data_IF_406925196887
#
_entry.id   IF_406925196887
#
_cell.length_a   1.000
_cell.length_b   1.000
_cell.length_c   1.000
_cell.angle_alpha   90.00
_cell.angle_beta   90.00
_cell.angle_gamma   90.00
#
_symmetry.space_group_name_H-M   'P 1'
#
loop_
_entity.id
_entity.type
_entity.pdbx_description
1 polymer ?
#
# COMPACT_ATOMS: atom_id res chain seq x y z
N UNK A 1 11.31 -3.67 -49.29
CA UNK A 1 10.46 -4.02 -47.85
C UNK A 1 10.58 -2.70 -46.54
N UNK A 2 9.75 -1.89 -46.13
CA UNK A 2 9.94 -1.23 -45.47
C UNK A 2 9.36 -1.53 -44.08
N UNK A 3 10.58 -1.55 -43.16
CA UNK A 3 10.67 -2.02 -41.20
C UNK A 3 9.16 -1.87 -40.69
N UNK A 4 9.18 -2.89 -40.58
CA UNK A 4 7.89 -2.73 -39.45
C UNK A 4 7.95 -1.65 -38.09
N UNK A 5 7.60 -0.54 -38.12
CA UNK A 5 7.43 0.72 -36.98
C UNK A 5 7.18 -0.34 -35.49
N UNK A 6 8.53 -0.77 -34.63
CA UNK A 6 7.80 -0.93 -33.42
C UNK A 6 7.37 0.09 -32.58
N UNK A 7 5.74 -0.16 -32.36
CA UNK A 7 5.13 0.99 -31.83
C UNK A 7 6.35 1.62 -30.45
N UNK A 8 6.44 2.30 -29.89
CA UNK A 8 6.81 3.17 -28.86
C UNK A 8 6.15 2.40 -27.63
N UNK A 9 6.54 1.68 -27.22
CA UNK A 9 6.10 1.01 -26.15
C UNK A 9 6.31 1.70 -25.16
N UNK A 10 5.56 2.79 -24.49
CA UNK A 10 5.57 3.72 -23.08
C UNK A 10 6.21 2.94 -22.40
N UNK A 11 7.61 3.29 -22.01
CA UNK A 11 7.76 3.01 -20.86
C UNK A 11 7.18 2.57 -19.28
N UNK A 12 7.50 1.31 -19.09
CA UNK A 12 6.25 0.53 -18.16
C UNK A 12 7.08 0.92 -17.21
N UNK A 13 6.31 1.44 -16.12
CA UNK A 13 6.03 1.94 -14.90
C UNK A 13 7.20 1.46 -13.98
N UNK A 14 8.44 1.16 -14.17
CA UNK A 14 9.58 0.90 -13.69
C UNK A 14 10.02 1.26 -12.21
N UNK A 15 9.40 2.38 -11.80
CA UNK A 15 9.50 2.90 -10.49
C UNK A 15 8.78 1.34 -9.49
N UNK A 16 7.36 1.55 -9.77
CA UNK A 16 6.45 0.95 -9.21
C UNK A 16 7.23 -1.12 -9.36
N UNK A 17 7.26 -1.15 -9.65
CA UNK A 17 8.10 -2.62 -10.27
C UNK A 17 9.46 -2.77 -9.46
N UNK A 18 10.50 -1.59 -9.72
CA UNK A 18 11.38 -1.82 -8.89
C UNK A 18 11.55 -1.60 -7.29
N UNK A 19 10.47 -0.97 -6.53
CA UNK A 19 10.25 -0.89 -5.01
C UNK A 19 9.59 -2.38 -4.84
N UNK A 20 8.75 -2.92 -5.55
CA UNK A 20 8.08 -4.68 -5.46
C UNK A 20 9.01 -5.43 -5.86
N UNK A 21 9.91 -5.26 -6.71
CA UNK A 21 11.02 -6.56 -7.00
C UNK A 21 12.04 -6.33 -5.72
N UNK A 22 12.51 -4.91 -5.15
CA UNK A 22 13.58 -4.73 -3.86
C UNK A 22 12.89 -5.57 -2.41
N UNK A 23 11.37 -5.19 -2.31
CA UNK A 23 10.96 -5.21 -1.08
C UNK A 23 10.33 -6.75 -1.45
N UNK A 24 9.97 -7.29 -1.80
CA UNK A 24 9.58 -8.68 -2.53
C UNK A 24 10.80 -9.78 -2.46
N UNK A 25 12.03 -9.31 -2.57
CA UNK A 25 13.27 -10.11 -1.96
C UNK A 25 13.34 -10.19 -0.60
N UNK A 26 12.85 -9.61 0.19
CA UNK A 26 12.92 -9.57 1.51
C UNK A 26 12.20 -10.25 2.40
N UNK A 27 12.21 -11.25 2.91
CA UNK A 27 11.34 -12.47 3.29
C UNK A 27 9.97 -11.97 4.69
N UNK A 28 10.56 -10.97 5.48
CA UNK A 28 10.39 -10.44 6.05
C UNK A 28 9.47 -9.34 6.30
N UNK A 29 9.95 -8.76 4.77
CA UNK A 29 9.18 -7.34 4.69
C UNK A 29 7.30 -7.26 4.05
N UNK A 30 6.47 -6.78 4.93
CA UNK A 30 4.86 -6.26 4.71
C UNK A 30 5.23 -4.73 4.29
N UNK A 31 4.50 -4.57 3.29
CA UNK A 31 4.27 -3.30 3.05
C UNK A 31 3.31 -2.82 1.52
N UNK A 32 2.43 -1.53 1.78
CA UNK A 32 1.74 -1.68 0.86
C UNK A 32 1.70 -0.30 0.08
N UNK A 33 1.85 0.03 -1.11
CA UNK A 33 2.29 1.31 -2.06
C UNK A 33 0.52 1.67 -2.38
N UNK A 34 0.16 3.40 -2.24
CA UNK A 34 -0.71 3.96 -2.63
C UNK A 34 -0.45 5.04 -3.00
N UNK A 35 -1.04 5.64 -4.03
CA UNK A 35 -1.17 6.91 -4.86
C UNK A 35 -1.64 8.31 -4.07
N UNK A 36 -0.02 8.43 -3.72
CA UNK A 36 -0.52 9.97 -3.27
C UNK A 36 -1.28 11.04 -4.04
N UNK A 37 -1.53 11.07 -5.16
CA UNK A 37 -2.02 11.83 -6.27
C UNK A 37 -3.54 11.81 -6.04
N UNK A 38 -4.26 11.02 -5.63
CA UNK A 38 -5.61 10.67 -6.09
C UNK A 38 -6.07 10.85 -3.97
N UNK A 39 -7.42 11.48 -4.08
CA UNK A 39 -8.08 11.82 -2.77
C UNK A 39 -8.02 10.16 -2.23
N UNK A 40 -7.94 10.26 -0.55
CA UNK A 40 -7.83 9.32 0.22
C UNK A 40 -6.73 7.92 -0.44
N UNK A 41 -5.93 8.25 -0.94
CA UNK A 41 -4.45 7.79 -0.95
C UNK A 41 -4.70 6.29 -1.56
N UNK A 42 -5.33 6.04 -2.92
CA UNK A 42 -6.27 4.93 -2.74
C UNK A 42 -4.58 3.85 -2.80
N UNK A 43 -4.36 2.59 -2.29
CA UNK A 43 -3.69 1.54 -1.98
C UNK A 43 -3.79 0.91 -3.68
N UNK A 44 -2.87 0.91 -4.43
CA UNK A 44 -2.04 0.70 -5.78
C UNK A 44 -1.51 -0.61 -5.72
N UNK A 45 -0.48 -1.00 -4.45
CA UNK A 45 -0.03 -2.44 -4.23
C UNK A 45 -0.04 -2.64 -2.88
N UNK A 46 -0.07 -4.05 -2.83
CA UNK A 46 -0.12 -4.89 -1.75
C UNK A 46 0.36 -5.62 -1.65
N UNK A 47 1.62 -6.16 -0.75
CA UNK A 47 2.57 -7.58 -0.60
C UNK A 47 2.00 -8.77 -0.45
N UNK A 48 2.41 -9.61 -0.44
CA UNK A 48 1.67 -11.08 -0.06
C UNK A 48 1.44 -11.51 1.06
N UNK A 49 2.88 -10.99 1.92
CA UNK A 49 3.25 -10.77 3.37
C UNK A 49 2.12 -10.30 4.06
N UNK A 50 1.46 -8.92 3.98
CA UNK A 50 0.72 -7.83 4.26
C UNK A 50 -0.62 -8.85 4.14
N UNK A 51 -1.09 -9.50 3.04
CA UNK A 51 -2.56 -10.41 2.89
C UNK A 51 -2.22 -11.63 4.32
N UNK A 52 -1.67 -12.13 3.93
CA UNK A 52 -1.07 -13.34 5.24
C UNK A 52 -1.09 -12.58 6.77
N UNK A 53 -0.35 -11.46 6.99
CA UNK A 53 -0.92 -10.94 8.62
C UNK A 53 -1.69 -10.49 8.91
N UNK A 54 -2.10 -9.69 7.66
CA UNK A 54 -3.76 -9.47 8.09
C UNK A 54 -5.17 -10.30 8.11
N UNK A 55 -4.98 -11.14 7.38
CA UNK A 55 -6.26 -11.31 6.77
C UNK A 55 -7.22 -11.24 5.79
N UNK A 56 -6.72 -10.14 4.91
CA UNK A 56 -7.26 -9.42 3.83
C UNK A 56 -6.60 -10.16 2.81
N UNK A 57 -7.86 -10.32 2.28
CA UNK A 57 -7.23 -10.80 0.23
C UNK A 57 -6.70 -9.12 -0.39
N UNK A 58 -5.93 -9.45 -1.53
CA UNK A 58 -5.68 -8.31 -2.30
C UNK A 58 -7.00 -7.69 -2.96
N UNK A 59 -8.18 -8.60 -3.09
CA UNK A 59 -9.06 -7.56 -4.07
C UNK A 59 -9.93 -6.29 -2.59
N UNK A 60 -9.70 -6.96 -1.57
CA UNK A 60 -10.33 -6.30 -0.08
C UNK A 60 -9.18 -5.33 0.02
N UNK A 61 -8.22 -5.06 -0.14
CA UNK A 61 -6.89 -4.06 0.10
C UNK A 61 -6.95 -2.89 -0.45
N UNK A 62 -7.17 -3.87 -2.06
CA UNK A 62 -6.53 -2.60 -3.75
C UNK A 62 -7.44 -1.77 -3.19
N UNK A 63 -7.18 -0.23 -3.58
CA UNK A 63 -7.99 0.82 -3.92
C UNK A 63 -8.71 1.14 -2.56
N UNK A 64 -8.60 0.48 -1.45
CA UNK A 64 -8.97 1.25 -0.19
C UNK A 64 -7.99 2.36 0.02
N UNK A 65 -7.97 3.23 1.15
CA UNK A 65 -7.14 4.15 1.40
C UNK A 65 -5.97 3.46 2.47
N UNK A 66 -4.98 3.99 2.05
CA UNK A 66 -3.55 3.20 2.57
C UNK A 66 -3.73 3.76 4.13
N UNK A 67 -4.74 4.63 5.10
CA UNK A 67 -4.55 4.52 6.20
C UNK A 67 -5.71 3.52 6.96
N UNK A 68 -5.82 2.62 6.13
CA UNK A 68 -5.91 1.50 6.70
C UNK A 68 -7.47 1.24 7.68
N UNK A 69 -8.20 2.72 7.69
CA UNK A 69 -9.23 2.66 8.74
C UNK A 69 -10.43 1.60 8.83
N UNK A 70 -10.27 0.54 7.86
CA UNK A 70 -10.82 -0.67 8.03
C UNK A 70 -10.43 -1.67 8.56
N UNK A 71 -9.17 -1.84 9.36
CA UNK A 71 -8.57 -2.62 10.03
C UNK A 71 -8.64 -2.11 11.60
N UNK A 72 -9.08 -0.75 11.57
CA UNK A 72 -9.29 -0.07 13.04
C UNK A 72 -10.08 -1.14 13.89
N UNK A 73 -10.16 -0.93 15.37
CA UNK A 73 -10.94 -1.33 15.94
C UNK A 73 -11.42 -0.49 17.18
N UNK A 74 -11.68 -1.37 18.54
CA UNK A 74 -11.85 -0.73 19.82
C UNK A 74 -10.34 -0.15 20.60
N UNK A 75 -9.80 -0.91 20.67
CA UNK A 75 -8.53 -0.37 21.56
C UNK A 75 -7.36 0.55 20.06
N UNK A 76 -7.73 0.75 19.07
CA UNK A 76 -6.84 1.25 18.00
C UNK A 76 -6.53 2.77 18.38
N UNK A 77 -5.69 3.42 19.30
CA UNK A 77 -5.30 4.80 19.23
C UNK A 77 -5.47 5.83 18.79
N UNK A 78 -6.28 6.80 19.11
CA UNK A 78 -6.45 7.85 18.19
C UNK A 78 -5.79 8.78 17.59
N UNK A 79 -4.65 8.78 18.57
CA UNK A 79 -3.35 9.45 18.51
C UNK A 79 -2.58 9.21 17.34
N UNK A 80 -2.21 8.01 17.42
CA UNK A 80 -1.70 7.41 16.50
C UNK A 80 -2.39 7.62 14.73
N UNK A 81 -3.73 7.17 14.87
CA UNK A 81 -4.53 7.73 14.02
C UNK A 81 -4.32 9.05 13.37
N UNK A 82 -4.59 9.97 13.93
CA UNK A 82 -4.33 11.41 13.69
C UNK A 82 -2.83 11.79 12.96
N UNK A 83 -1.95 11.07 13.96
CA UNK A 83 -0.55 10.98 13.41
C UNK A 83 -0.13 10.98 11.84
N UNK A 84 -0.82 9.55 11.73
CA UNK A 84 -0.52 8.89 10.37
C UNK A 84 -0.87 9.84 9.32
N UNK A 85 -2.44 10.29 10.13
CA UNK A 85 -3.00 10.86 8.99
C UNK A 85 -2.78 12.77 8.64
N UNK A 86 -2.01 12.71 9.74
CA UNK A 86 -0.86 14.28 9.20
C UNK A 86 0.31 13.94 8.35
N UNK A 87 0.64 13.02 8.70
CA UNK A 87 2.29 12.76 7.63
C UNK A 87 1.64 12.81 6.41
N UNK A 88 0.44 11.54 6.30
CA UNK A 88 0.28 11.57 4.65
C UNK A 88 -0.54 12.86 4.32
N UNK A 89 -1.16 13.71 4.48
CA UNK A 89 -1.17 14.99 4.09
C UNK A 89 -0.25 16.24 3.87
N UNK A 90 1.00 16.19 5.09
CA UNK A 90 2.04 16.37 4.82
C UNK A 90 3.10 16.31 4.09
N UNK A 91 2.87 15.08 3.57
CA UNK A 91 3.54 14.08 2.89
C UNK A 91 5.15 14.20 3.83
N UNK A 92 5.48 13.82 4.89
CA UNK A 92 6.55 13.93 5.82
C UNK A 92 6.64 12.10 5.80
N UNK A 93 8.01 11.91 6.58
CA UNK A 93 8.35 10.36 6.59
C UNK A 93 8.02 10.43 8.73
N UNK A 94 7.04 9.02 8.49
CA UNK A 94 7.38 9.21 10.21
C UNK A 94 6.90 7.23 10.56
N UNK A 95 7.21 7.24 11.55
CA UNK A 95 7.68 6.06 12.33
C UNK A 95 6.61 6.17 13.47
N UNK A 96 5.43 5.20 13.76
CA UNK A 96 4.51 5.14 15.16
C UNK A 96 3.56 3.72 15.13
N UNK A 97 3.73 3.52 16.38
CA UNK A 97 2.97 2.43 16.41
C UNK A 97 1.16 2.23 16.99
N UNK A 98 0.56 1.29 15.86
CA UNK A 98 -0.30 1.52 15.36
C UNK A 98 -1.16 -0.12 16.10
N UNK A 99 -1.77 -0.32 16.83
CA UNK A 99 -3.20 -1.29 16.91
C UNK A 99 -4.00 -1.44 15.94
N UNK A 100 -3.96 -2.19 14.89
CA UNK A 100 -4.40 -2.69 14.00
C UNK A 100 -4.75 -4.52 14.30
N UNK A 101 -6.41 -4.44 13.85
CA UNK A 101 -7.11 -5.59 13.57
C UNK A 101 -7.04 -6.26 12.22
N UNK A 102 -6.35 -7.66 12.56
CA UNK A 102 -6.80 -8.32 11.73
C UNK A 102 -8.45 -8.73 10.98
N UNK A 103 -8.30 -9.25 9.88
CA UNK A 103 -9.63 -9.83 9.40
C UNK A 103 -10.35 -10.51 9.90
N UNK A 104 -11.36 -10.35 10.97
CA UNK A 104 -12.25 -11.44 11.57
C UNK A 104 -12.91 -12.76 10.71
N UNK A 105 -11.65 -13.91 10.55
CA UNK A 105 -12.48 -15.18 10.12
C UNK A 105 -13.86 -15.32 11.07
N UNK A 106 -14.99 -15.37 10.72
CA UNK A 106 -15.90 -16.14 11.41
C UNK A 106 -15.46 -17.52 11.22
#
# INVERSE_FOLDING_TARGET
MPGGRRGLVAPQNTFLENIIRRYNSLSDCSFLLANAQIVDFPIVYCSESFCKISGYNRAEVMQKSCRCAFMYGELTDRSSILKVEHSLDNHDQMQVEILLYKKNSK
#
